data_IF_920456003475
#
_entry.id   IF_920456003475
#
_cell.length_a   1.000
_cell.length_b   1.000
_cell.length_c   1.000
_cell.angle_alpha   90.00
_cell.angle_beta   90.00
_cell.angle_gamma   90.00
#
_symmetry.space_group_name_H-M   'P 1'
#
loop_
_entity.id
_entity.type
_entity.pdbx_description
1 polymer ?
#
# COMPACT_ATOMS: atom_id res chain seq x y z
N UNK A 1 -1.36 -20.87 1.69
CA UNK A 1 -1.02 -20.00 1.62
C UNK A 1 -2.28 -18.72 1.00
N UNK A 2 -3.19 -20.02 -0.12
CA UNK A 2 -4.01 -19.37 -0.43
C UNK A 2 -5.74 -18.72 0.98
N UNK A 3 -5.28 -19.00 1.73
CA UNK A 3 -6.38 -18.94 2.80
C UNK A 3 -5.90 -17.43 3.17
N UNK A 4 -4.87 -17.32 3.05
CA UNK A 4 -4.39 -15.91 4.04
C UNK A 4 -4.95 -14.71 3.48
N UNK A 5 -5.44 -14.61 2.41
CA UNK A 5 -5.95 -13.17 2.30
C UNK A 5 -7.61 -13.23 1.53
N UNK A 6 -7.96 -14.05 1.47
CA UNK A 6 -9.42 -14.20 0.60
C UNK A 6 -9.53 -14.00 -0.86
N UNK A 7 -8.08 -14.18 -1.38
CA UNK A 7 -7.74 -14.01 -2.67
C UNK A 7 -8.86 -13.80 -4.11
N UNK A 8 -9.15 -15.11 -4.19
CA UNK A 8 -10.55 -15.39 -4.63
C UNK A 8 -11.91 -15.15 -4.91
N UNK A 9 -12.01 -14.33 -3.78
CA UNK A 9 -13.54 -13.27 -3.53
C UNK A 9 -13.02 -11.98 -4.05
N UNK A 10 -11.75 -11.22 -3.86
CA UNK A 10 -11.36 -9.98 -4.08
C UNK A 10 -11.19 -10.06 -5.25
N UNK A 11 -10.59 -11.41 -6.63
CA UNK A 11 -10.61 -11.48 -7.71
C UNK A 11 -11.97 -11.71 -8.25
N UNK A 12 -12.98 -12.17 -8.16
CA UNK A 12 -14.45 -12.11 -8.09
C UNK A 12 -14.97 -11.20 -8.26
N UNK A 13 -14.87 -10.17 -7.06
CA UNK A 13 -15.62 -8.52 -7.12
C UNK A 13 -15.13 -8.03 -8.13
N UNK A 14 -13.09 -7.77 -8.53
CA UNK A 14 -12.44 -6.88 -9.39
C UNK A 14 -13.06 -7.58 -10.36
N UNK A 15 -13.39 -8.96 -11.40
CA UNK A 15 -14.23 -8.82 -12.15
C UNK A 15 -15.41 -8.60 -12.75
N UNK A 16 -16.32 -8.86 -11.64
CA UNK A 16 -17.89 -8.69 -11.92
C UNK A 16 -18.00 -6.98 -11.78
N UNK A 17 -17.62 -5.92 -11.19
CA UNK A 17 -17.27 -4.88 -11.31
C UNK A 17 -16.30 -4.58 -12.17
N UNK A 18 -15.57 -4.72 -13.16
CA UNK A 18 -14.48 -4.36 -14.05
C UNK A 18 -13.72 -3.62 -13.45
N UNK A 19 -13.16 -3.67 -11.98
CA UNK A 19 -12.58 -3.33 -11.27
C UNK A 19 -11.02 -3.65 -11.32
N UNK A 20 -9.84 -2.87 -12.15
CA UNK A 20 -8.46 -3.58 -12.48
C UNK A 20 -7.34 -3.57 -11.58
N UNK A 21 -7.54 -2.91 -10.15
CA UNK A 21 -7.00 -2.62 -9.23
C UNK A 21 -7.82 -2.38 -7.56
N UNK A 22 -7.16 -3.53 -6.81
CA UNK A 22 -8.18 -3.00 -5.09
C UNK A 22 -6.90 -3.02 -4.33
N UNK A 23 -7.29 -1.78 -3.64
CA UNK A 23 -6.35 -1.21 -2.60
C UNK A 23 -6.54 -1.86 -1.04
N UNK A 24 -5.88 -1.92 -0.37
CA UNK A 24 -6.23 -2.17 1.29
C UNK A 24 -5.22 -1.53 2.04
N UNK A 25 -5.84 -0.47 2.75
CA UNK A 25 -5.03 -0.12 3.93
C UNK A 25 -5.21 -0.59 5.35
N UNK A 26 -3.84 -1.33 5.86
CA UNK A 26 -4.35 -1.41 7.25
C UNK A 26 -3.28 -0.52 8.13
N UNK A 27 -2.63 -0.90 9.02
CA UNK A 27 -1.87 0.17 10.12
C UNK A 27 -0.62 -0.07 9.74
N UNK A 28 -0.38 -1.19 9.32
CA UNK A 28 0.98 -2.15 9.28
C UNK A 28 1.28 -2.22 7.70
N UNK A 29 0.93 -2.01 6.65
CA UNK A 29 1.20 -2.21 5.39
C UNK A 29 -0.19 -2.02 4.25
N UNK A 30 -0.06 -1.69 3.47
CA UNK A 30 -0.61 -1.36 2.14
C UNK A 30 -0.61 -2.47 1.32
N UNK A 31 -2.07 -3.11 0.87
CA UNK A 31 -1.70 -4.74 -0.16
C UNK A 31 -2.40 -3.78 -1.26
N UNK A 32 -2.12 -4.42 -2.81
CA UNK A 32 -2.98 -4.20 -3.84
C UNK A 32 -3.63 -5.23 -4.41
N UNK A 33 -4.49 -5.46 -5.27
CA UNK A 33 -4.23 -6.76 -5.90
C UNK A 33 -4.81 -6.36 -7.52
N UNK A 34 -4.01 -6.57 -8.67
CA UNK A 34 -3.87 -5.97 -9.65
C UNK A 34 -4.02 -6.89 -10.56
N UNK A 35 -5.16 -6.89 -12.02
CA UNK A 35 -5.78 -7.48 -12.69
C UNK A 35 -4.79 -7.12 -14.55
N UNK A 36 -4.12 -6.02 -14.18
CA UNK A 36 -3.45 -5.50 -15.08
C UNK A 36 -1.59 -5.25 -15.01
N UNK A 37 -0.86 -6.26 -15.66
CA UNK A 37 0.45 -6.54 -15.53
C UNK A 37 1.50 -5.13 -16.02
N UNK A 38 0.92 -4.43 -16.19
CA UNK A 38 1.50 -3.32 -17.14
C UNK A 38 1.76 -2.30 -16.37
N UNK A 39 0.81 -2.17 -15.13
CA UNK A 39 0.82 -0.92 -14.07
C UNK A 39 1.41 -1.72 -12.91
N UNK A 40 2.13 -2.66 -12.88
CA UNK A 40 2.38 -3.08 -11.04
C UNK A 40 3.52 -2.02 -10.62
N UNK A 41 4.82 -1.67 -11.51
CA UNK A 41 5.44 -0.53 -11.11
C UNK A 41 5.03 0.76 -10.65
N UNK A 42 3.54 1.54 -11.82
CA UNK A 42 3.18 2.66 -10.92
C UNK A 42 2.60 2.00 -10.11
N UNK A 43 1.52 0.92 -9.84
CA UNK A 43 0.88 0.95 -8.61
C UNK A 43 2.08 0.40 -7.05
N UNK A 44 3.01 0.35 -7.59
CA UNK A 44 4.02 0.26 -5.83
C UNK A 44 4.65 1.36 -5.85
N UNK A 45 4.96 2.02 -7.17
CA UNK A 45 5.17 3.64 -6.68
C UNK A 45 4.30 4.74 -6.52
N UNK A 46 3.13 4.58 -6.67
CA UNK A 46 2.08 5.05 -6.30
C UNK A 46 1.88 4.65 -4.72
N UNK A 47 1.81 3.49 -4.06
CA UNK A 47 1.32 2.97 -3.06
C UNK A 47 3.11 3.35 -1.74
N UNK A 48 3.98 3.30 -2.57
CA UNK A 48 4.69 4.21 -1.76
C UNK A 48 4.75 5.52 -1.60
N UNK A 49 4.40 6.59 -2.65
CA UNK A 49 4.05 7.43 -2.02
C UNK A 49 3.35 8.04 -1.64
N UNK A 50 1.64 7.27 -1.47
CA UNK A 50 0.72 7.51 -0.69
C UNK A 50 1.44 6.99 0.80
N UNK A 51 1.87 5.95 1.42
CA UNK A 51 2.66 5.69 2.23
C UNK A 51 3.27 6.76 3.04
N UNK A 52 4.37 7.57 2.14
CA UNK A 52 4.83 8.41 2.44
C UNK A 52 4.21 10.24 2.84
N UNK A 53 3.05 10.05 2.30
CA UNK A 53 2.07 11.42 2.14
C UNK A 53 1.42 11.09 3.35
N UNK A 54 0.36 10.32 3.76
CA UNK A 54 0.16 9.64 5.31
C UNK A 54 0.94 9.80 6.35
N UNK A 55 2.57 9.64 6.20
CA UNK A 55 3.50 9.56 6.84
C UNK A 55 3.74 10.76 7.34
N UNK A 56 3.87 11.66 6.21
CA UNK A 56 3.87 13.20 6.55
C UNK A 56 3.07 13.83 7.14
N UNK A 57 1.91 13.69 6.51
CA UNK A 57 0.50 13.94 7.54
C UNK A 57 0.61 13.90 8.81
N UNK A 58 1.25 12.01 9.18
CA UNK A 58 1.10 11.95 10.37
C UNK A 58 1.91 12.70 11.41
N UNK A 59 3.18 13.13 10.94
CA UNK A 59 3.94 13.85 11.22
C UNK A 59 3.94 15.56 11.76
N UNK A 60 3.49 15.95 10.90
CA UNK A 60 2.99 17.19 10.54
C UNK A 60 1.62 18.16 11.07
N UNK A 61 0.86 17.24 10.62
CA UNK A 61 -0.82 17.76 10.95
C UNK A 61 -1.64 18.45 9.67
N UNK A 62 -0.80 18.45 8.73
CA UNK A 62 -0.84 19.15 7.45
C UNK A 62 -0.03 18.58 6.52
N UNK A 63 -0.32 18.89 5.06
CA UNK A 63 0.37 18.69 4.13
C UNK A 63 1.00 19.57 3.49
N UNK A 64 0.75 20.89 3.79
CA UNK A 64 1.57 22.26 3.66
C UNK A 64 3.10 21.78 3.56
N UNK A 65 3.83 22.34 2.10
CA UNK A 65 5.30 22.15 1.99
C UNK A 65 5.76 20.63 2.01
N UNK A 66 4.88 19.95 1.86
CA UNK A 66 4.91 18.46 1.69
C UNK A 66 6.70 17.93 1.13
N UNK A 67 7.41 17.23 1.91
CA UNK A 67 8.93 17.09 1.41
C UNK A 67 8.81 15.09 1.69
N UNK A 68 9.09 14.56 0.54
CA UNK A 68 9.45 13.15 1.12
C UNK A 68 10.66 13.20 2.38
N UNK A 69 9.94 12.46 3.32
CA UNK A 69 10.73 11.69 4.91
C UNK A 69 10.80 10.74 4.92
N UNK A 70 12.56 10.20 5.00
CA UNK A 70 12.90 8.75 4.61
C UNK A 70 13.45 8.30 6.20
N UNK A 71 13.29 9.13 7.56
CA UNK A 71 13.76 8.89 8.29
C UNK A 71 12.69 8.33 9.34
N UNK A 72 11.19 8.18 9.33
CA UNK A 72 10.93 7.42 9.82
C UNK A 72 10.58 5.88 8.81
N UNK A 73 10.30 5.59 9.98
CA UNK A 73 11.11 3.77 9.87
C UNK A 73 9.71 3.28 9.42
N UNK A 74 9.62 2.15 8.80
CA UNK A 74 9.08 0.89 8.05
C UNK A 74 8.25 -0.10 9.35
N UNK A 75 6.75 -0.63 9.46
CA UNK A 75 6.50 -0.95 10.22
C UNK A 75 7.47 -2.98 10.40
N UNK A 76 7.76 -3.56 11.14
CA UNK A 76 8.38 -4.62 11.14
C UNK A 76 7.64 -5.77 10.56
N UNK A 77 6.18 -5.61 10.91
CA UNK A 77 4.99 -6.47 10.54
C UNK A 77 4.86 -6.40 9.14
N UNK A 78 5.10 -5.29 8.50
CA UNK A 78 4.52 -4.80 7.18
C UNK A 78 5.49 -5.49 6.19
N UNK A 79 7.27 -5.54 6.84
CA UNK A 79 8.41 -5.72 6.27
C UNK A 79 8.29 -7.59 5.98
N UNK A 80 7.74 -7.97 7.30
CA UNK A 80 8.08 -9.49 7.30
C UNK A 80 6.73 -10.20 6.56
N UNK A 81 5.80 -9.59 6.18
CA UNK A 81 4.56 -9.97 5.59
C UNK A 81 5.25 -9.67 3.73
N UNK A 82 5.69 -8.69 3.40
CA UNK A 82 6.52 -8.38 2.25
C UNK A 82 7.79 -9.66 1.50
N UNK A 83 8.41 -9.73 2.86
CA UNK A 83 9.57 -10.85 2.59
C UNK A 83 8.89 -11.98 2.03
N UNK A 84 7.28 -12.58 3.26
CA UNK A 84 7.16 -13.55 3.19
C UNK A 84 6.49 -14.10 1.99
N UNK A 85 6.26 -12.60 1.28
CA UNK A 85 5.26 -12.95 0.02
C UNK A 85 6.23 -13.33 -1.09
N UNK A 86 7.89 -12.87 -1.32
CA UNK A 86 8.68 -13.47 -2.00
C UNK A 86 9.37 -12.22 -2.65
N UNK A 87 8.83 -10.82 -2.53
CA UNK A 87 9.11 -9.84 -2.93
C UNK A 87 10.58 -9.49 -2.10
N UNK A 88 11.16 -9.12 -3.60
CA UNK A 88 12.34 -8.50 -3.09
C UNK A 88 11.91 -6.87 -2.58
N UNK A 89 12.65 -6.32 -2.62
CA UNK A 89 12.66 -4.40 -2.19
C UNK A 89 11.31 -3.97 -2.54
N UNK A 90 11.04 -4.57 -3.99
CA UNK A 90 9.97 -4.64 -5.38
C UNK A 90 8.24 -4.59 -4.03
N UNK A 91 7.79 -5.88 -3.30
CA UNK A 91 6.95 -6.08 -2.66
C UNK A 91 5.80 -6.78 -3.60
N UNK A 92 6.09 -7.16 -4.85
CA UNK A 92 5.28 -7.46 -5.57
C UNK A 92 5.16 -9.19 -6.01
N UNK A 93 4.19 -9.79 -5.99
CA UNK A 93 3.81 -11.61 -6.99
C UNK A 93 3.10 -11.92 -7.35
N UNK A 94 3.31 -12.64 -8.20
CA UNK A 94 2.16 -13.00 -9.37
C UNK A 94 1.45 -14.35 -8.49
N UNK A 95 0.38 -14.23 -8.27
CA UNK A 95 -0.57 -15.49 -8.18
C UNK A 95 -1.97 -15.42 -8.70
N UNK A 96 -1.49 -16.97 -9.55
CA UNK A 96 -2.08 -17.12 -10.30
C UNK A 96 -2.55 -16.25 -11.65
N UNK A 97 -3.39 -15.50 -12.17
CA UNK A 97 -3.47 -14.51 -13.11
C UNK A 97 -3.93 -13.15 -12.25
N UNK A 98 -3.75 -12.87 -10.97
CA UNK A 98 -4.09 -11.38 -10.59
C UNK A 98 -1.85 -11.54 -9.99
N UNK A 99 -1.69 -10.13 -9.69
CA UNK A 99 -0.35 -9.55 -8.97
C UNK A 99 -0.99 -9.23 -7.43
N UNK A 100 -0.52 -9.47 -6.66
CA UNK A 100 -0.10 -9.07 -5.41
C UNK A 100 0.81 -7.91 -5.04
N UNK A 101 0.68 -7.12 -4.44
CA UNK A 101 1.69 -5.76 -4.01
C UNK A 101 1.31 -5.75 -2.68
N UNK A 102 2.32 -5.64 -1.71
CA UNK A 102 2.47 -5.15 -0.21
C UNK A 102 3.39 -4.15 -0.30
N UNK A 103 3.26 -3.21 0.21
CA UNK A 103 4.16 -2.31 0.69
C UNK A 103 4.01 -2.17 1.97
N UNK A 104 4.93 -1.73 2.96
CA UNK A 104 4.80 -1.54 4.66
C UNK A 104 4.94 -0.22 5.24
N UNK A 105 3.56 0.66 5.63
CA UNK A 105 3.44 1.42 6.46
C UNK A 105 4.10 2.08 6.92
N UNK A 106 4.22 3.33 6.95
CA UNK A 106 5.79 4.18 7.93
C UNK A 106 5.16 4.53 9.34
N UNK A 107 5.60 4.01 10.47
CA UNK A 107 4.75 4.46 11.08
C UNK A 107 5.38 5.51 12.28
N UNK A 108 4.76 6.49 12.59
CA UNK A 108 4.79 7.60 13.75
C UNK A 108 4.30 7.13 14.82
N UNK A 109 5.60 7.23 15.61
CA UNK A 109 5.11 7.00 17.05
C UNK A 109 4.62 8.12 17.86
N UNK A 110 4.36 9.06 17.59
CA UNK A 110 3.86 10.23 18.09
C UNK A 110 2.85 11.22 16.84
N UNK A 111 1.77 10.69 16.56
CA UNK A 111 1.36 11.67 15.16
C UNK A 111 0.71 12.15 15.91
N UNK A 112 0.43 14.01 15.26
CA UNK A 112 0.01 15.12 15.14
C UNK A 112 -1.31 15.06 15.11
N UNK A 113 -1.62 14.08 14.27
CA UNK A 113 -2.95 13.66 13.83
C UNK A 113 -3.47 12.42 13.29
N UNK A 114 -4.34 11.40 13.46
CA UNK A 114 -4.86 9.95 12.77
C UNK A 114 -6.02 10.24 11.71
N UNK A 115 -6.63 11.73 11.80
CA UNK A 115 -7.71 12.06 10.47
C UNK A 115 -7.46 12.13 9.34
N UNK A 116 -7.94 11.21 8.52
CA UNK A 116 -7.52 11.49 7.08
C UNK A 116 -6.61 11.02 6.87
N UNK A 117 -5.42 9.87 7.19
CA UNK A 117 -4.37 9.03 6.87
C UNK A 117 -4.43 8.07 5.55
N UNK A 118 -5.90 7.70 5.36
CA UNK A 118 -6.60 6.59 4.59
C UNK A 118 -6.53 7.27 3.10
N UNK A 119 -7.33 8.75 3.64
CA UNK A 119 -7.61 9.45 2.53
C UNK A 119 -6.04 10.48 1.84
N UNK A 120 -5.67 10.50 2.64
CA UNK A 120 -4.17 10.96 2.01
C UNK A 120 -3.30 10.03 1.39
N UNK A 121 -3.34 8.27 1.82
CA UNK A 121 -2.86 7.83 1.40
C UNK A 121 -3.10 7.62 -0.26
N UNK A 122 -5.10 7.64 -0.24
CA UNK A 122 -5.52 7.30 -1.29
C UNK A 122 -5.02 8.64 -2.18
N UNK A 123 -5.29 9.56 -2.14
CA UNK A 123 -4.66 10.92 -2.89
C UNK A 123 -3.59 10.85 -3.23
N UNK A 124 -2.50 10.37 -2.36
CA UNK A 124 -0.91 10.73 -2.39
C UNK A 124 -0.41 9.25 -3.80
N UNK A 125 -1.47 8.19 -3.99
CA UNK A 125 -1.59 7.78 -5.10
C UNK A 125 -1.98 8.07 -6.34
N UNK A 126 -2.94 9.10 -6.58
CA UNK A 126 -3.92 9.27 -7.99
C UNK A 126 -3.06 10.16 -8.55
N UNK A 127 -1.86 11.06 -8.27
CA UNK A 127 -0.92 11.77 -8.80
C UNK A 127 0.42 11.57 -9.01
#
# INVERSE_FOLDING_TARGET
MSELLGSNNIKNAMEMWKIPIVYVHTKDFVYATITCEERVEKVLEGMRCGVRVASFLASHGTLDNFKPDFSTPPSKKGVELAHRMGGDESGAVLYGDVIECVVPSLLVDKPKTTVGLGDAFTGGYIH
#
